data_IF_494829592124
#
_entry.id   IF_494829592124
#
_cell.length_a   1.000
_cell.length_b   1.000
_cell.length_c   1.000
_cell.angle_alpha   90.00
_cell.angle_beta   90.00
_cell.angle_gamma   90.00
#
_symmetry.space_group_name_H-M   'P 1'
#
loop_
_entity.id
_entity.type
_entity.pdbx_description
1 polymer ?
#
# COMPACT_ATOMS: atom_id res chain seq x y z
N UNK A 1 -13.52 6.18 3.49
CA UNK A 1 -12.50 5.76 3.38
C UNK A 1 -11.72 5.74 4.14
N UNK A 2 -11.27 4.57 4.76
CA UNK A 2 -9.52 4.31 5.55
C UNK A 2 -8.28 4.01 5.12
N UNK A 3 -7.24 5.12 5.13
CA UNK A 3 -6.38 4.69 4.76
C UNK A 3 -5.51 3.99 6.29
N UNK A 4 -4.89 2.82 5.83
CA UNK A 4 -4.23 2.45 7.23
C UNK A 4 -2.49 2.18 6.63
N UNK A 5 -1.91 2.95 7.09
CA UNK A 5 -0.59 2.64 6.97
C UNK A 5 0.29 2.13 7.65
N UNK A 6 1.10 0.98 7.28
CA UNK A 6 2.32 0.12 7.88
C UNK A 6 3.81 0.39 7.69
N UNK A 7 4.40 0.98 8.48
CA UNK A 7 5.49 1.20 8.14
C UNK A 7 6.34 0.31 8.20
N UNK A 8 7.57 0.03 7.50
CA UNK A 8 8.85 -0.57 7.82
C UNK A 8 9.74 -0.69 8.67
N UNK A 9 10.66 -0.99 8.98
CA UNK A 9 11.56 -1.03 10.20
C UNK A 9 12.58 0.28 9.52
N UNK A 10 12.53 1.34 9.79
CA UNK A 10 13.20 2.79 9.44
C UNK A 10 12.74 4.29 10.33
N UNK A 11 13.44 5.04 9.87
CA UNK A 11 13.18 6.39 11.01
C UNK A 11 11.24 6.76 10.73
N UNK A 12 11.26 7.50 11.46
CA UNK A 12 9.57 8.17 11.73
C UNK A 12 9.40 8.94 10.47
N UNK A 13 10.17 9.81 10.02
CA UNK A 13 10.22 10.76 9.41
C UNK A 13 9.98 10.63 7.66
N UNK A 14 10.62 9.07 7.51
CA UNK A 14 10.11 8.77 6.27
C UNK A 14 8.77 8.34 6.04
N UNK A 15 8.11 8.06 6.80
CA UNK A 15 6.77 8.01 6.73
C UNK A 15 5.62 9.40 6.87
N UNK A 16 5.93 10.33 7.61
CA UNK A 16 5.77 11.23 7.10
C UNK A 16 6.33 12.26 5.81
N UNK A 17 7.15 11.91 4.91
CA UNK A 17 8.04 12.11 3.80
C UNK A 17 6.82 11.53 3.18
N UNK A 18 6.69 10.39 2.80
CA UNK A 18 5.86 9.03 2.42
C UNK A 18 3.98 9.99 2.06
N UNK A 19 3.64 10.73 3.19
CA UNK A 19 2.59 10.86 4.05
C UNK A 19 2.39 11.96 2.42
N UNK A 20 3.33 12.98 2.95
CA UNK A 20 3.44 14.49 2.50
C UNK A 20 3.25 14.20 0.90
N UNK A 21 4.25 13.47 0.09
CA UNK A 21 4.42 13.62 -1.23
C UNK A 21 3.52 13.19 -2.11
N UNK A 22 3.13 11.69 -1.09
CA UNK A 22 2.08 11.06 -2.22
C UNK A 22 0.64 10.98 -2.02
N UNK A 23 0.56 11.26 -0.97
CA UNK A 23 -1.11 11.42 -0.12
C UNK A 23 -2.18 12.51 -0.12
N UNK A 24 -0.90 13.63 0.38
CA UNK A 24 -1.50 14.84 0.84
C UNK A 24 -1.79 15.78 -0.80
N UNK A 25 -0.58 15.53 -1.70
CA UNK A 25 -0.40 16.61 -2.60
C UNK A 25 -1.72 16.54 -3.75
N UNK A 26 -2.17 15.15 -4.06
CA UNK A 26 -3.24 14.75 -4.70
C UNK A 26 -4.80 15.40 -4.03
N UNK A 27 -5.12 15.58 -2.90
CA UNK A 27 -6.06 15.86 -2.37
C UNK A 27 -6.66 17.22 -2.62
N UNK A 28 -5.52 18.01 -2.86
CA UNK A 28 -5.37 19.47 -3.85
C UNK A 28 -5.97 19.48 -4.84
N UNK A 29 -5.45 18.32 -5.63
CA UNK A 29 -5.77 18.66 -7.64
C UNK A 29 -6.63 17.78 -7.23
N UNK A 30 -7.25 16.43 -6.69
CA UNK A 30 -8.69 15.93 -6.92
C UNK A 30 -9.37 16.07 -5.93
N UNK A 31 -10.40 16.70 -6.71
CA UNK A 31 -11.99 17.22 -6.36
C UNK A 31 -12.86 15.79 -5.30
N UNK A 32 -12.03 15.23 -4.42
CA UNK A 32 -12.20 14.27 -3.60
C UNK A 32 -13.37 14.41 -2.55
N UNK A 33 -14.60 14.45 -3.30
CA UNK A 33 -15.79 14.84 -2.52
C UNK A 33 -15.88 14.19 -1.09
N UNK A 34 -15.10 13.65 -0.41
CA UNK A 34 -14.96 13.02 0.95
C UNK A 34 -13.32 12.74 1.57
N UNK A 35 -13.01 13.46 2.73
CA UNK A 35 -11.87 13.34 3.50
C UNK A 35 -11.61 12.29 3.47
N UNK A 36 -10.42 11.16 3.15
CA UNK A 36 -9.89 10.37 3.92
C UNK A 36 -9.34 10.67 4.95
N UNK A 37 -9.52 9.39 5.49
CA UNK A 37 -8.96 9.75 7.04
C UNK A 37 -7.63 8.62 6.88
N UNK A 38 -5.85 8.81 7.38
CA UNK A 38 -5.07 8.02 7.17
C UNK A 38 -5.08 8.17 9.06
N UNK A 39 -5.18 6.51 8.79
CA UNK A 39 -4.54 6.28 9.95
C UNK A 39 -2.70 5.50 10.24
N UNK A 40 -2.15 6.09 10.76
CA UNK A 40 -0.74 5.52 11.12
C UNK A 40 -0.47 4.36 12.18
N UNK A 41 0.48 2.95 11.59
CA UNK A 41 0.17 2.41 13.08
C UNK A 41 1.94 2.57 13.50
N UNK A 42 1.48 2.83 15.15
CA UNK A 42 2.81 3.60 15.23
C UNK A 42 3.81 2.75 16.10
N UNK A 43 3.66 1.26 15.64
CA UNK A 43 4.67 0.47 15.91
C UNK A 43 6.05 0.48 15.07
N UNK A 44 6.86 0.51 15.99
CA UNK A 44 8.72 0.76 15.79
C UNK A 44 9.14 -0.83 16.03
N UNK A 45 10.00 -1.20 15.13
CA UNK A 45 11.17 -2.34 15.00
C UNK A 45 10.18 -3.48 14.91
N UNK A 46 11.06 -4.48 15.98
CA UNK A 46 9.49 -5.39 15.52
C UNK A 46 8.07 -6.10 15.93
N UNK A 47 7.43 -4.47 16.29
CA UNK A 47 5.68 -4.35 16.60
C UNK A 47 5.71 -4.50 15.31
N UNK A 48 6.17 -3.96 13.96
CA UNK A 48 5.75 -3.97 12.62
C UNK A 48 5.35 -5.01 12.23
N UNK A 49 6.03 -6.33 12.70
CA UNK A 49 6.11 -7.30 12.17
C UNK A 49 5.03 -8.37 12.46
N UNK A 50 3.85 -7.16 13.89
CA UNK A 50 3.13 -7.92 14.60
C UNK A 50 1.82 -7.92 13.66
N UNK A 51 1.12 -8.92 13.55
CA UNK A 51 -0.41 -8.55 12.83
C UNK A 51 -1.59 -8.40 14.40
N UNK A 52 -1.31 -9.20 15.24
CA UNK A 52 -1.66 -8.79 16.41
C UNK A 52 -1.65 -7.49 16.90
N UNK A 53 -0.70 -6.68 17.18
CA UNK A 53 -0.27 -5.45 17.68
C UNK A 53 -1.19 -4.44 16.69
N UNK A 54 -0.90 -4.94 15.25
CA UNK A 54 -2.14 -4.07 14.03
C UNK A 54 -3.35 -3.84 14.46
N UNK A 55 -3.98 -5.22 14.70
CA UNK A 55 -5.36 -5.77 14.19
C UNK A 55 -6.09 -4.78 15.79
N UNK A 56 -5.20 -4.93 16.72
CA UNK A 56 -5.31 -4.36 17.98
C UNK A 56 -5.65 -2.88 17.76
N UNK A 57 -4.46 -2.30 17.31
CA UNK A 57 -4.57 -0.63 17.00
C UNK A 57 -6.06 -0.74 15.99
N UNK A 58 -6.42 -1.70 15.31
CA UNK A 58 -7.64 -1.03 14.26
C UNK A 58 -8.81 -1.15 14.87
N UNK A 59 -8.77 -2.16 15.74
CA UNK A 59 -10.41 -2.13 16.64
C UNK A 59 -10.12 -1.18 17.91
N UNK A 60 -9.08 -0.45 18.35
CA UNK A 60 -8.75 0.69 19.33
C UNK A 60 -9.60 2.10 18.55
N UNK A 61 -8.85 2.25 17.28
CA UNK A 61 -9.40 3.63 16.06
C UNK A 61 -10.44 3.22 15.42
N UNK A 62 -10.70 2.39 15.11
CA UNK A 62 -12.07 1.71 14.12
C UNK A 62 -13.53 1.60 14.90
N UNK A 63 -13.10 0.76 16.25
CA UNK A 63 -14.30 0.38 17.03
C UNK A 63 -15.37 -0.59 16.35
N UNK A 64 -16.36 0.08 16.23
CA UNK A 64 -17.90 -0.49 15.47
C UNK A 64 -17.70 -0.15 14.24
N UNK A 65 -17.05 0.38 13.37
CA UNK A 65 -16.78 0.71 12.37
C UNK A 65 -16.13 -0.48 11.20
N UNK A 66 -16.69 -1.29 11.03
CA UNK A 66 -15.99 -2.80 10.52
C UNK A 66 -16.54 -2.72 9.16
N UNK A 67 -17.51 -2.01 8.89
CA UNK A 67 -17.95 -1.63 7.36
C UNK A 67 -17.68 -0.85 6.06
N UNK A 68 -16.72 0.47 7.33
CA UNK A 68 -15.65 1.18 6.79
C UNK A 68 -14.87 0.66 5.97
N UNK A 69 -14.94 0.99 4.52
CA UNK A 69 -13.67 0.33 3.55
C UNK A 69 -12.40 0.99 4.15
N UNK A 70 -11.65 0.14 3.98
CA UNK A 70 -9.79 0.06 4.83
C UNK A 70 -9.15 -0.46 3.55
N UNK A 71 -8.49 0.51 3.28
CA UNK A 71 -7.13 0.77 2.20
C UNK A 71 -5.73 0.18 3.09
N UNK A 72 -5.10 -0.78 3.14
CA UNK A 72 -3.78 -0.76 3.80
C UNK A 72 -2.81 -0.79 2.94
N UNK A 73 -1.76 0.56 3.31
CA UNK A 73 -0.18 0.84 2.62
C UNK A 73 0.53 -0.04 3.60
N UNK A 74 1.54 -1.24 3.17
CA UNK A 74 2.10 -1.82 3.96
C UNK A 74 3.47 -1.27 3.03
N UNK A 75 4.92 -1.08 4.08
CA UNK A 75 6.01 -1.40 3.58
C UNK A 75 7.00 -2.24 4.20
N UNK A 76 7.99 -2.55 3.17
CA UNK A 76 9.13 -3.75 4.20
C UNK A 76 8.28 -4.75 4.95
N UNK A 77 9.14 -4.45 6.29
CA UNK A 77 8.63 -5.74 7.00
C UNK A 77 6.77 -5.22 7.77
N UNK A 78 6.77 -4.19 7.22
CA UNK A 78 5.07 -4.00 7.59
C UNK A 78 4.00 -4.72 6.35
N UNK A 79 4.87 -4.98 5.68
CA UNK A 79 3.90 -6.01 4.66
C UNK A 79 3.38 -6.99 5.60
N UNK A 80 4.76 -7.57 6.02
CA UNK A 80 4.33 -9.13 7.05
C UNK A 80 2.97 -9.08 8.00
N UNK A 81 3.12 -7.65 9.08
CA UNK A 81 2.14 -7.91 9.51
C UNK A 81 0.74 -7.12 9.36
N UNK A 82 1.10 -5.95 8.15
CA UNK A 82 -0.42 -5.72 7.55
C UNK A 82 -1.12 -6.89 6.77
N UNK A 83 -0.69 -8.21 6.13
CA UNK A 83 -1.37 -8.87 5.31
C UNK A 83 -1.77 -9.90 6.50
N UNK A 84 -1.29 -10.03 7.50
CA UNK A 84 -1.90 -10.46 8.59
C UNK A 84 -3.18 -9.88 9.50
N UNK A 85 -2.86 -8.55 9.42
CA UNK A 85 -3.52 -7.68 10.12
C UNK A 85 -5.03 -7.81 9.06
N UNK A 86 -5.04 -7.54 7.76
CA UNK A 86 -5.94 -7.10 7.10
C UNK A 86 -6.57 -8.21 7.12
N UNK A 87 -6.52 -9.34 6.87
CA UNK A 87 -6.73 -10.71 6.88
C UNK A 87 -7.65 -11.44 7.65
N UNK A 88 -7.30 -10.56 9.38
CA UNK A 88 -7.92 -11.07 10.36
C UNK A 88 -8.95 -9.69 10.69
N UNK A 89 -8.64 -8.71 9.97
CA UNK A 89 -10.03 -7.64 9.83
C UNK A 89 -10.95 -8.02 9.38
N UNK A 90 -10.94 -9.21 7.94
CA UNK A 90 -11.82 -9.33 6.94
C UNK A 90 -12.52 -10.51 7.89
N UNK A 91 -11.40 -11.56 8.24
CA UNK A 91 -12.08 -12.80 9.78
C UNK A 91 -13.40 -12.05 11.08
N UNK A 92 -13.12 -10.98 10.84
CA UNK A 92 -14.00 -10.19 12.39
C UNK A 92 -15.00 -9.42 11.46
N UNK A 93 -15.30 -9.76 10.39
CA UNK A 93 -16.41 -9.09 9.60
C UNK A 93 -16.14 -7.54 9.34
N UNK A 94 -14.83 -7.25 9.19
CA UNK A 94 -14.05 -6.10 8.54
C UNK A 94 -13.91 -5.93 6.94
N UNK A 95 -14.39 -5.16 6.42
CA UNK A 95 -14.60 -4.38 4.96
C UNK A 95 -13.13 -4.24 4.73
N UNK A 96 -11.98 -5.20 4.26
CA UNK A 96 -10.79 -4.50 3.21
C UNK A 96 -10.78 -4.45 1.62
N UNK A 97 -10.83 -3.42 1.65
CA UNK A 97 -10.81 -3.12 0.25
C UNK A 97 -10.06 -3.02 -0.68
N UNK A 98 -8.65 -2.86 -0.44
CA UNK A 98 -7.54 -3.31 -1.33
C UNK A 98 -6.10 -3.01 0.16
N UNK A 99 -5.39 -3.72 -0.51
CA UNK A 99 -4.18 -4.62 0.44
C UNK A 99 -2.60 -3.63 -1.09
N UNK A 100 -1.98 -2.80 -0.32
CA UNK A 100 -1.03 -2.29 -1.34
C UNK A 100 0.28 -2.39 -0.13
N UNK A 101 1.29 -3.25 -0.90
CA UNK A 101 2.32 -4.15 -0.60
C UNK A 101 3.45 -3.48 -1.31
N UNK A 102 4.07 -2.35 -0.55
CA UNK A 102 5.13 -1.52 -1.18
C UNK A 102 6.87 -2.07 -0.56
N UNK A 103 7.76 -2.82 -2.09
CA UNK A 103 8.71 -3.43 -1.26
C UNK A 103 8.61 -5.02 -0.21
N UNK A 104 7.67 -5.50 0.15
CA UNK A 104 7.15 -6.90 0.84
C UNK A 104 8.08 -8.21 0.19
N UNK A 105 9.10 -7.70 0.02
CA UNK A 105 10.11 -9.11 -0.66
C UNK A 105 10.04 -10.10 0.00
N UNK A 106 9.71 -11.21 -0.52
CA UNK A 106 9.48 -12.62 0.10
C UNK A 106 8.12 -12.87 1.07
N UNK A 107 7.45 -11.79 0.95
CA UNK A 107 6.35 -12.20 1.89
C UNK A 107 5.39 -12.79 0.72
N UNK A 108 4.58 -13.85 1.31
CA UNK A 108 3.20 -14.21 0.51
C UNK A 108 2.24 -13.66 0.84
N UNK A 109 1.52 -13.35 -0.13
CA UNK A 109 0.08 -12.05 0.37
C UNK A 109 -0.89 -13.14 -0.61
N UNK A 110 -1.83 -13.02 0.36
CA UNK A 110 -3.40 -13.77 0.28
C UNK A 110 -4.25 -12.82 1.11
N UNK A 111 -5.59 -12.59 0.24
CA UNK A 111 -6.57 -12.79 0.85
C UNK A 111 -7.75 -12.57 0.09
N UNK A 112 -9.15 -12.79 0.61
CA UNK A 112 -10.25 -12.10 -0.66
C UNK A 112 -10.61 -10.54 -0.75
N UNK A 113 -9.59 -9.92 -1.04
CA UNK A 113 -9.19 -8.29 -1.69
C UNK A 113 -8.63 -7.92 -2.54
N UNK A 114 -8.64 -7.38 -2.96
CA UNK A 114 -7.76 -6.94 -4.26
C UNK A 114 -6.35 -6.52 -3.71
N UNK A 115 -5.44 -7.27 -4.20
CA UNK A 115 -3.34 -7.05 -3.64
C UNK A 115 -2.78 -6.71 -5.18
N UNK A 116 -2.14 -5.69 -4.17
CA UNK A 116 -0.89 -5.01 -4.92
C UNK A 116 -0.12 -4.81 -4.70
N UNK A 117 1.77 -5.09 -6.00
CA UNK A 117 2.63 -4.63 -5.43
C UNK A 117 3.34 -3.69 -6.24
N UNK A 118 4.48 -3.13 -5.42
CA UNK A 118 5.40 -2.34 -5.57
C UNK A 118 6.60 -2.63 -5.12
N UNK A 119 7.67 -2.32 -6.35
CA UNK A 119 9.10 -3.54 -6.17
C UNK A 119 9.87 -2.41 -6.66
N UNK A 120 10.94 -2.10 -6.00
CA UNK A 120 12.12 -1.57 -6.72
C UNK A 120 12.80 -1.62 -7.54
N UNK A 121 13.28 -2.79 -7.78
CA UNK A 121 13.47 -3.43 -9.03
C UNK A 121 13.03 -4.56 -9.49
N UNK A 122 12.99 -4.98 -10.94
CA UNK A 122 12.72 -6.07 -11.37
C UNK A 122 12.94 -7.52 -11.02
N UNK A 123 13.93 -7.28 -10.23
CA UNK A 123 14.33 -9.09 -9.56
C UNK A 123 13.68 -8.98 -8.30
N UNK A 124 13.22 -8.00 -7.58
CA UNK A 124 11.90 -7.89 -6.43
C UNK A 124 10.49 -8.74 -7.17
N UNK A 125 9.88 -7.84 -7.79
CA UNK A 125 9.05 -8.21 -8.35
C UNK A 125 9.14 -9.29 -9.12
N UNK A 126 9.79 -9.84 -9.64
CA UNK A 126 9.46 -11.29 -10.45
C UNK A 126 9.89 -12.16 -9.44
N UNK A 127 10.81 -12.17 -8.50
CA UNK A 127 10.62 -13.42 -6.95
C UNK A 127 9.51 -13.18 -6.53
N UNK A 128 8.73 -11.85 -5.68
CA UNK A 128 7.40 -12.14 -5.11
C UNK A 128 6.39 -12.36 -6.27
N UNK A 129 6.21 -12.14 -7.34
CA UNK A 129 5.51 -12.84 -8.24
C UNK A 129 4.47 -14.30 -7.96
N UNK A 130 5.96 -15.29 -7.67
CA UNK A 130 5.66 -16.31 -6.75
C UNK A 130 4.48 -16.36 -6.16
N UNK A 131 4.55 -15.45 -4.96
CA UNK A 131 3.92 -15.65 -3.54
C UNK A 131 2.72 -15.18 -3.56
N UNK A 132 1.88 -14.90 -4.73
CA UNK A 132 0.72 -14.32 -5.01
C UNK A 132 0.41 -13.20 -6.12
N UNK A 133 -0.02 -13.04 -7.29
CA UNK A 133 0.25 -12.07 -8.51
C UNK A 133 -1.61 -12.11 -8.59
N UNK A 134 -2.01 -11.08 -8.05
CA UNK A 134 -3.40 -11.30 -8.73
C UNK A 134 -3.88 -9.80 -9.29
N UNK A 135 -3.10 -8.69 -9.17
CA UNK A 135 -3.75 -7.31 -9.49
C UNK A 135 -2.65 -6.54 -10.02
N UNK A 136 -2.62 -5.20 -10.39
CA UNK A 136 -2.11 -4.28 -11.13
C UNK A 136 -0.97 -4.06 -10.18
N UNK A 137 0.28 -4.31 -10.74
CA UNK A 137 1.89 -4.41 -10.15
C UNK A 137 2.52 -3.43 -11.14
N UNK A 138 4.06 -2.99 -10.09
CA UNK A 138 4.90 -1.64 -10.43
C UNK A 138 5.85 -2.44 -9.85
N UNK A 139 7.14 -2.17 -10.82
CA UNK A 139 8.69 -2.16 -10.90
C UNK A 139 9.47 -1.25 -10.87
N UNK A 140 10.01 -0.64 -10.34
CA UNK A 140 10.97 0.68 -10.44
C UNK A 140 11.91 -0.06 -11.34
N UNK A 141 12.25 0.81 -12.57
CA UNK A 141 13.03 0.65 -14.13
C UNK A 141 13.14 2.65 -14.53
N UNK A 142 14.86 2.94 -13.98
CA UNK A 142 15.85 1.51 -13.24
C UNK A 142 15.81 1.26 -11.99
N UNK A 143 16.76 0.50 -11.45
CA UNK A 143 16.11 0.02 -9.91
C UNK A 143 16.52 1.16 -8.93
N UNK A 144 16.15 0.98 -8.33
CA UNK A 144 16.68 2.12 -6.95
C UNK A 144 16.77 1.62 -5.82
N UNK A 145 17.27 2.39 -4.70
CA UNK A 145 17.03 1.53 -3.39
C UNK A 145 16.06 1.73 -2.56
N UNK A 146 15.44 0.53 -1.62
CA UNK A 146 14.34 -0.10 -1.01
C UNK A 146 13.50 0.91 -0.73
N UNK A 147 14.79 1.92 0.28
CA UNK A 147 14.66 3.40 0.86
C UNK A 147 13.39 4.35 0.15
N UNK A 148 14.31 4.46 -1.47
CA UNK A 148 13.66 5.58 -2.46
C UNK A 148 12.33 5.44 -2.97
N UNK A 149 11.76 3.92 -2.58
CA UNK A 149 10.15 3.41 -2.63
C UNK A 149 9.24 4.07 -1.43
N UNK A 150 9.40 4.38 -0.45
CA UNK A 150 8.52 5.00 0.85
C UNK A 150 9.40 6.30 0.74
N UNK A 151 10.53 6.44 0.73
CA UNK A 151 11.04 8.46 0.92
C UNK A 151 10.92 9.65 -0.55
N UNK A 152 10.77 8.77 -1.39
CA UNK A 152 10.77 9.76 -2.29
C UNK A 152 9.99 8.84 -3.72
N UNK A 153 9.01 8.30 -3.47
CA UNK A 153 7.94 7.56 -4.67
C UNK A 153 7.94 8.35 -6.23
N UNK A 154 7.49 9.88 -5.80
CA UNK A 154 7.46 10.57 -7.10
C UNK A 154 8.73 11.02 -7.91
N UNK A 155 9.94 10.28 -6.88
CA UNK A 155 10.98 10.19 -8.16
C UNK A 155 11.55 8.77 -8.56
N UNK A 156 11.01 8.14 -8.76
CA UNK A 156 11.30 6.73 -8.68
C UNK A 156 10.42 6.26 -10.07
N UNK A 157 10.78 6.47 -11.50
CA UNK A 157 10.19 5.60 -12.54
C UNK A 157 9.81 4.42 -12.63
N UNK A 158 8.97 3.80 -13.06
CA UNK A 158 8.91 2.46 -13.30
C UNK A 158 7.92 1.88 -14.03
N UNK A 159 7.24 0.93 -14.26
CA UNK A 159 6.48 -0.32 -15.28
C UNK A 159 5.29 -0.37 -14.68
N UNK A 160 4.05 -0.01 -15.25
CA UNK A 160 3.02 -1.21 -14.78
C UNK A 160 3.38 -2.22 -15.25
N UNK A 161 2.72 -3.42 -14.28
CA UNK A 161 2.45 -4.76 -15.31
C UNK A 161 1.20 -4.86 -14.54
N UNK A 162 0.47 -6.13 -15.41
CA UNK A 162 -1.08 -6.58 -15.10
C UNK A 162 -1.89 -5.35 -15.55
N UNK A 163 -1.64 -4.68 -16.54
CA UNK A 163 -2.75 -3.61 -16.61
C UNK A 163 -4.47 -3.96 -17.39
N UNK A 164 -5.51 -3.53 -16.35
CA UNK A 164 -6.71 -4.17 -16.79
C UNK A 164 -6.65 -3.90 -18.47
N UNK A 165 -7.69 -5.05 -18.71
CA UNK A 165 -8.17 -4.99 -20.48
C UNK A 165 -8.59 -3.51 -20.52
N UNK A 166 -8.17 -3.40 -22.12
CA UNK A 166 -8.76 -1.93 -22.24
C UNK A 166 -8.27 -0.54 -21.48
N UNK A 167 -7.07 -0.77 -20.47
CA UNK A 167 -6.26 0.36 -19.76
C UNK A 167 -5.42 0.78 -20.16
N UNK A 168 -4.88 1.73 -20.99
CA UNK A 168 -3.40 2.18 -21.38
C UNK A 168 -3.14 3.48 -20.31
N UNK A 169 -1.93 3.47 -20.08
CA UNK A 169 -1.33 4.53 -18.93
C UNK A 169 -0.91 5.11 -19.94
N UNK A 170 -1.38 6.79 -19.26
CA UNK A 170 -1.10 8.02 -20.32
C UNK A 170 0.22 7.50 -20.48
N UNK A 171 1.29 7.42 -19.61
CA UNK A 171 2.60 6.91 -20.26
C UNK A 171 3.36 6.11 -20.03
N UNK A 172 4.13 5.67 -21.20
CA UNK A 172 5.03 3.93 -20.88
C UNK A 172 5.68 3.68 -19.88
N UNK A 173 6.39 5.14 -19.05
CA UNK A 173 6.18 5.46 -17.87
C UNK A 173 5.80 5.72 -16.69
N UNK A 174 5.56 5.89 -15.79
CA UNK A 174 4.75 6.73 -14.35
C UNK A 174 5.61 6.34 -13.10
N UNK A 175 5.85 7.03 -12.41
CA UNK A 175 5.92 6.80 -11.04
C UNK A 175 5.35 6.28 -10.06
N UNK A 176 6.23 5.54 -9.11
CA UNK A 176 5.91 4.64 -7.79
C UNK A 176 4.43 5.56 -7.20
N UNK A 177 4.49 6.72 -7.29
CA UNK A 177 3.62 7.53 -6.66
C UNK A 177 2.08 8.30 -7.63
N UNK A 178 2.80 7.85 -8.76
CA UNK A 178 1.43 8.09 -9.93
C UNK A 178 0.58 6.86 -10.20
N UNK A 179 1.52 5.13 -9.70
CA UNK A 179 0.93 4.14 -10.22
C UNK A 179 0.37 4.13 -8.65
N UNK A 180 0.36 4.65 -7.41
CA UNK A 180 0.11 4.50 -6.43
C UNK A 180 -1.29 5.46 -5.86
N UNK A 181 -1.34 6.36 -6.90
CA UNK A 181 -2.76 7.28 -6.93
C UNK A 181 -3.21 6.74 -7.94
N UNK A 182 -3.26 6.11 -9.14
CA UNK A 182 -3.88 5.39 -9.91
C UNK A 182 -5.12 4.43 -9.40
N UNK A 183 -4.31 3.54 -8.55
CA UNK A 183 -4.89 2.32 -7.55
C UNK A 183 -5.85 3.33 -6.55
N UNK A 184 -5.18 4.00 -5.67
CA UNK A 184 -6.34 4.79 -4.75
C UNK A 184 -7.55 5.24 -5.69
N UNK A 185 -7.51 6.24 -6.40
CA UNK A 185 -8.76 6.70 -7.56
C UNK A 185 -9.71 5.31 -8.15
N UNK A 186 -9.36 4.25 -8.16
CA UNK A 186 -10.08 3.25 -8.69
C UNK A 186 -11.08 2.61 -7.41
N UNK A 187 -10.55 2.98 -6.08
CA UNK A 187 -10.98 2.54 -4.80
C UNK A 187 -11.79 3.81 -4.52
N UNK A 188 -11.34 4.94 -4.62
CA UNK A 188 -12.09 6.06 -4.04
C UNK A 188 -13.60 5.95 -4.90
N UNK A 189 -14.19 5.63 -6.10
CA UNK A 189 -14.96 5.65 -7.43
C UNK A 189 -16.11 4.95 -6.81
N UNK A 190 -15.31 3.73 -5.73
CA UNK A 190 -16.57 2.75 -5.69
C UNK A 190 -16.88 2.43 -5.04
#
# INVERSE_FOLDING_TARGET
MTIIICPGIHAPELTKSFIQECLNKDQESLDMGKPTDILIFPGEGYLTLSTFHILHFLRDRLRDKLESPLIFICFSAGVIGGIGAATGWQLLGGHVQAFIAIDGWGVPLGGNFPIHRLSHDHYTHWTSAYLGIRENNFYADPAVDHLSMWHSPQTVPGKWVNLPAGFSPPKNYLTASEFLNFILQQYHNK
#
